data_IF_949894947728
#
_entry.id   IF_949894947728
#
_cell.length_a   1.000
_cell.length_b   1.000
_cell.length_c   1.000
_cell.angle_alpha   90.00
_cell.angle_beta   90.00
_cell.angle_gamma   90.00
#
_symmetry.space_group_name_H-M   'P 1'
#
loop_
_entity.id
_entity.type
_entity.pdbx_description
1 polymer ?
#
# COMPACT_ATOMS: atom_id res chain seq x y z
N UNK A 1 0.54 -11.63 -19.82
CA UNK A 1 -0.68 -11.23 -19.89
C UNK A 1 -1.06 -9.39 -19.75
N UNK A 2 -1.99 -8.93 -20.26
CA UNK A 2 -2.69 -7.53 -20.70
C UNK A 2 -2.44 -7.06 -18.92
N UNK A 3 -1.72 -6.60 -19.05
CA UNK A 3 -2.11 -5.86 -17.27
C UNK A 3 -2.38 -3.94 -17.69
N UNK A 4 -3.32 -3.47 -16.88
CA UNK A 4 -3.35 -2.36 -16.82
C UNK A 4 -3.15 -1.73 -15.14
N UNK A 5 -2.50 -0.83 -15.35
CA UNK A 5 -1.33 0.06 -13.74
C UNK A 5 -2.35 1.42 -13.67
N UNK A 6 -2.86 1.72 -12.79
CA UNK A 6 -2.93 2.83 -12.56
C UNK A 6 -2.68 3.27 -11.02
N UNK A 7 -1.68 4.53 -11.00
CA UNK A 7 -1.08 4.64 -10.08
C UNK A 7 0.42 4.47 -10.51
N UNK A 8 0.82 3.96 -11.88
CA UNK A 8 2.20 4.18 -12.37
C UNK A 8 3.24 5.21 -12.12
N UNK A 9 3.19 5.97 -12.02
CA UNK A 9 3.86 7.16 -11.90
C UNK A 9 4.67 7.27 -10.16
N UNK A 10 3.43 6.56 -8.98
CA UNK A 10 3.92 6.27 -7.88
C UNK A 10 4.98 5.70 -7.50
N UNK A 11 5.54 5.86 -5.95
CA UNK A 11 6.78 5.37 -6.05
C UNK A 11 6.47 3.72 -6.02
N UNK A 12 5.64 3.24 -5.64
CA UNK A 12 5.28 1.22 -5.86
C UNK A 12 5.52 1.18 -7.52
N UNK A 13 4.58 1.94 -8.06
CA UNK A 13 3.99 1.47 -9.54
C UNK A 13 5.26 1.92 -10.20
N UNK A 14 5.88 2.97 -10.09
CA UNK A 14 7.77 3.04 -10.64
C UNK A 14 8.64 1.91 -10.66
N UNK A 15 8.54 0.59 -9.89
CA UNK A 15 9.07 -0.39 -9.31
C UNK A 15 8.39 -1.77 -9.91
N UNK A 16 6.83 -1.74 -9.70
CA UNK A 16 6.35 -2.34 -10.50
C UNK A 16 6.21 -3.06 -11.66
N UNK A 17 6.31 -1.81 -12.92
CA UNK A 17 5.91 -1.57 -14.59
C UNK A 17 7.17 -2.39 -14.65
N UNK A 18 8.31 -1.74 -14.84
CA UNK A 18 9.51 -2.33 -14.89
C UNK A 18 9.33 -4.27 -14.50
N UNK A 19 9.42 -4.32 -13.17
CA UNK A 19 9.33 -5.76 -12.91
C UNK A 19 7.87 -6.75 -13.52
N UNK A 20 7.09 -6.25 -13.67
CA UNK A 20 5.88 -7.11 -14.79
C UNK A 20 6.08 -7.28 -16.16
N UNK A 21 7.38 -5.93 -16.62
CA UNK A 21 7.38 -6.34 -18.06
C UNK A 21 8.78 -6.99 -18.13
N UNK A 22 9.29 -7.24 -17.36
CA UNK A 22 10.89 -8.39 -17.11
C UNK A 22 10.28 -9.90 -16.75
N UNK A 23 8.88 -9.97 -16.45
CA UNK A 23 8.30 -11.02 -16.64
C UNK A 23 7.75 -11.57 -17.50
N UNK A 24 7.96 -10.30 -18.66
CA UNK A 24 7.49 -11.00 -20.07
C UNK A 24 5.80 -10.16 -19.94
N UNK A 25 4.89 -9.71 -19.12
CA UNK A 25 3.74 -8.93 -18.94
C UNK A 25 3.86 -7.60 -20.28
N UNK A 26 2.57 -7.49 -20.99
CA UNK A 26 2.67 -6.29 -21.76
C UNK A 26 1.84 -5.69 -20.68
N UNK A 27 2.21 -4.25 -20.42
CA UNK A 27 1.77 -3.53 -19.16
C UNK A 27 1.55 -2.02 -20.01
N UNK A 28 0.44 -1.63 -20.01
CA UNK A 28 -0.23 -0.34 -20.15
C UNK A 28 -0.70 0.40 -18.61
N UNK A 29 -0.38 1.75 -18.84
CA UNK A 29 -0.53 2.57 -17.72
C UNK A 29 -1.87 3.86 -17.79
N UNK A 30 -2.36 3.85 -16.95
CA UNK A 30 -3.62 4.86 -17.12
C UNK A 30 -2.38 6.33 -16.44
N UNK A 31 -2.89 7.34 -17.64
CA UNK A 31 -2.41 8.76 -17.41
C UNK A 31 -3.64 9.49 -17.49
N UNK A 32 -3.65 10.56 -16.67
CA UNK A 32 -4.01 11.89 -16.38
C UNK A 32 -3.82 13.11 -17.47
N UNK A 33 -2.64 12.66 -18.24
CA UNK A 33 -2.28 13.88 -19.37
C UNK A 33 -2.40 13.04 -20.35
N UNK A 34 -2.18 13.89 -21.56
CA UNK A 34 -2.24 13.78 -22.71
C UNK A 34 -0.94 12.26 -22.84
N UNK A 35 -1.87 11.66 -23.57
CA UNK A 35 -0.59 10.55 -24.32
C UNK A 35 0.21 10.38 -24.99
N UNK A 36 1.46 9.93 -24.59
CA UNK A 36 2.94 10.18 -25.00
C UNK A 36 3.46 9.32 -25.97
N UNK A 37 2.81 7.87 -25.36
CA UNK A 37 3.67 6.41 -25.60
C UNK A 37 2.34 5.50 -26.14
N UNK A 38 2.58 4.33 -26.83
CA UNK A 38 1.65 3.80 -27.08
C UNK A 38 0.78 2.76 -25.83
N UNK A 39 1.70 2.46 -24.88
CA UNK A 39 1.45 1.92 -23.70
C UNK A 39 0.57 2.82 -22.49
N UNK A 40 0.09 3.79 -23.04
CA UNK A 40 -0.49 4.78 -22.08
C UNK A 40 -1.99 4.57 -22.55
N UNK A 41 -2.75 4.86 -21.30
CA UNK A 41 -4.44 4.63 -21.78
C UNK A 41 -4.35 6.29 -20.78
N UNK A 42 -5.09 7.08 -22.10
CA UNK A 42 -6.13 8.59 -21.11
C UNK A 42 -6.89 8.26 -20.25
N UNK A 43 -7.37 8.34 -18.66
CA UNK A 43 -8.52 8.50 -17.75
C UNK A 43 -8.45 9.93 -17.28
N UNK A 44 -9.63 10.16 -16.69
CA UNK A 44 -10.43 11.10 -15.59
C UNK A 44 -10.54 10.74 -14.73
N UNK A 45 -10.61 10.44 -13.75
CA UNK A 45 -10.99 9.82 -12.34
C UNK A 45 -12.06 10.80 -11.79
N UNK A 46 -11.69 12.14 -12.05
CA UNK A 46 -12.52 13.44 -11.64
C UNK A 46 -14.12 13.30 -12.20
N UNK A 47 -13.65 12.97 -13.50
CA UNK A 47 -15.17 12.84 -14.24
C UNK A 47 -15.89 11.80 -14.66
N UNK A 48 -15.23 10.29 -14.15
CA UNK A 48 -15.18 9.03 -13.93
C UNK A 48 -15.42 8.77 -15.73
N UNK A 49 -14.23 9.31 -16.50
CA UNK A 49 -13.86 8.70 -17.80
C UNK A 49 -12.62 7.61 -18.07
N UNK A 50 -12.85 6.18 -18.46
CA UNK A 50 -12.31 5.83 -19.20
C UNK A 50 -12.94 4.48 -20.20
N UNK A 51 -12.19 5.16 -21.40
CA UNK A 51 -12.82 4.25 -22.40
C UNK A 51 -13.15 2.63 -21.86
N UNK A 52 -14.04 2.08 -22.02
CA UNK A 52 -14.34 0.85 -21.98
C UNK A 52 -13.59 -0.48 -22.50
N UNK A 53 -13.63 -0.04 -24.10
CA UNK A 53 -13.04 -0.58 -25.01
C UNK A 53 -11.37 -0.61 -24.97
N UNK A 54 -10.76 0.14 -23.58
CA UNK A 54 -9.17 -0.11 -23.50
C UNK A 54 -8.87 -0.97 -22.28
N UNK A 55 -10.44 -1.69 -21.66
CA UNK A 55 -9.91 -2.97 -20.93
C UNK A 55 -10.74 -4.39 -21.76
N UNK A 56 -10.47 -4.29 -22.87
CA UNK A 56 -11.07 -5.16 -23.56
C UNK A 56 -10.81 -6.81 -23.65
N UNK A 57 -9.21 -6.27 -23.92
CA UNK A 57 -8.31 -7.29 -23.87
C UNK A 57 -7.25 -7.45 -22.91
N UNK A 58 -7.44 -7.01 -21.50
CA UNK A 58 -6.96 -6.81 -20.21
C UNK A 58 -7.06 -7.78 -19.33
N UNK A 59 -6.35 -8.73 -18.99
CA UNK A 59 -6.68 -9.48 -18.15
C UNK A 59 -6.56 -9.62 -16.47
N UNK A 60 -5.71 -8.04 -16.56
CA UNK A 60 -5.67 -7.60 -14.77
C UNK A 60 -5.45 -6.03 -14.78
N UNK A 61 -6.12 -5.65 -13.84
CA UNK A 61 -6.38 -4.35 -13.67
C UNK A 61 -5.48 -4.28 -12.00
N UNK A 62 -4.59 -2.85 -12.62
CA UNK A 62 -3.86 -2.88 -10.86
C UNK A 62 -4.18 -1.26 -10.54
N UNK A 63 -5.02 -1.28 -9.11
CA UNK A 63 -4.94 -0.18 -8.75
C UNK A 63 -4.04 0.23 -7.63
N UNK A 64 -3.22 1.05 -8.13
CA UNK A 64 -2.58 1.91 -7.09
C UNK A 64 -2.43 3.40 -7.00
N UNK A 65 -3.78 3.75 -7.53
CA UNK A 65 -4.24 5.81 -7.79
C UNK A 65 -4.61 5.87 -6.29
N UNK A 66 -4.05 7.45 -6.21
CA UNK A 66 -4.66 7.55 -4.58
C UNK A 66 -3.82 8.93 -4.37
N UNK A 67 -4.49 9.65 -3.55
CA UNK A 67 -3.40 11.20 -3.30
C UNK A 67 -2.50 10.65 -2.19
N UNK A 68 -0.96 10.78 -1.60
CA UNK A 68 0.06 10.48 -1.04
C UNK A 68 -0.95 10.98 0.83
N UNK A 69 -0.98 9.86 1.25
CA UNK A 69 -1.37 9.80 2.78
C UNK A 69 -0.39 10.69 3.58
N UNK A 70 0.67 10.96 4.00
CA UNK A 70 1.73 11.13 4.29
C UNK A 70 2.84 12.26 3.93
N UNK A 71 1.82 13.24 2.99
CA UNK A 71 2.04 14.11 2.02
C UNK A 71 1.93 15.90 3.04
N UNK A 72 0.97 16.01 3.58
CA UNK A 72 0.65 17.34 4.36
C UNK A 72 -0.10 16.71 5.75
N UNK A 73 -0.01 17.41 6.62
CA UNK A 73 -1.04 17.38 7.57
C UNK A 73 -2.83 17.58 7.73
N UNK A 74 -3.53 16.57 7.79
CA UNK A 74 -4.55 16.13 8.07
C UNK A 74 -5.12 17.70 8.33
N UNK A 75 -6.30 17.96 7.49
CA UNK A 75 -7.13 19.09 7.76
C UNK A 75 -8.43 18.25 6.76
N UNK A 76 -9.56 18.94 7.20
CA UNK A 76 -10.76 18.38 6.55
C UNK A 76 -11.05 18.43 4.99
N UNK A 77 -10.23 19.40 4.42
CA UNK A 77 -9.96 19.43 2.99
C UNK A 77 -8.91 18.40 2.84
N UNK A 78 -7.89 17.74 3.36
CA UNK A 78 -7.08 17.16 3.21
C UNK A 78 -7.63 15.53 3.07
N UNK A 79 -8.31 15.48 4.41
CA UNK A 79 -9.53 14.00 4.00
C UNK A 79 -10.58 13.79 3.38
N UNK A 80 -10.95 14.96 2.90
CA UNK A 80 -11.60 14.54 1.80
C UNK A 80 -10.93 14.37 0.19
N UNK A 81 -9.70 14.93 0.18
CA UNK A 81 -8.96 15.04 -0.94
C UNK A 81 -8.67 13.44 -1.20
N UNK A 82 -8.01 12.77 0.31
CA UNK A 82 -8.06 11.47 0.30
C UNK A 82 -8.97 10.57 -0.16
N UNK A 83 -10.35 10.98 0.52
CA UNK A 83 -11.30 10.34 -0.04
C UNK A 83 -11.83 10.27 -1.24
N UNK A 84 -11.84 11.26 -2.04
CA UNK A 84 -12.38 11.62 -3.23
C UNK A 84 -11.63 10.69 -4.40
N UNK A 85 -10.19 10.70 -4.05
CA UNK A 85 -9.12 10.42 -4.88
C UNK A 85 -9.35 8.99 -5.10
N UNK A 86 -9.33 8.31 -4.09
CA UNK A 86 -9.22 6.59 -3.91
C UNK A 86 -10.74 6.19 -4.43
N UNK A 87 -12.08 6.95 -3.98
CA UNK A 87 -13.19 6.64 -4.58
C UNK A 87 -13.21 6.87 -6.51
N UNK A 88 -12.80 7.92 -6.38
CA UNK A 88 -13.19 8.02 -7.75
C UNK A 88 -12.51 7.47 -8.68
N UNK A 89 -10.98 7.23 -8.71
CA UNK A 89 -10.17 6.27 -8.94
C UNK A 89 -10.90 5.06 -9.30
N UNK A 90 -11.40 4.19 -8.35
CA UNK A 90 -11.80 2.82 -7.98
C UNK A 90 -12.78 3.19 -8.85
N UNK A 91 -13.90 3.42 -8.22
CA UNK A 91 -15.49 4.04 -8.87
C UNK A 91 -15.27 3.96 -10.80
N UNK A 92 -14.70 4.82 -11.38
CA UNK A 92 -14.10 5.36 -12.62
C UNK A 92 -13.83 3.40 -13.39
N UNK A 93 -12.88 2.72 -13.03
CA UNK A 93 -11.96 1.17 -12.90
C UNK A 93 -13.35 0.32 -13.07
N UNK A 94 -13.92 -0.05 -11.94
CA UNK A 94 -15.44 -0.55 -11.65
C UNK A 94 -16.52 -0.13 -12.43
N UNK A 95 -16.59 1.18 -13.74
CA UNK A 95 -17.76 1.37 -14.18
C UNK A 95 -16.99 0.84 -15.65
N UNK A 96 -16.12 0.92 -16.04
CA UNK A 96 -15.43 0.67 -16.74
C UNK A 96 -14.85 -1.10 -17.39
N UNK A 97 -14.99 -1.63 -15.85
CA UNK A 97 -14.46 -2.75 -16.10
C UNK A 97 -16.31 -3.75 -16.29
N UNK A 98 -16.61 -3.22 -15.64
CA UNK A 98 -18.58 -3.87 -15.63
C UNK A 98 -19.23 -3.18 -17.14
N UNK A 99 -18.74 -2.14 -18.03
CA UNK A 99 -19.16 -1.75 -19.50
C UNK A 99 -18.01 -2.73 -20.64
N UNK A 100 -16.91 -3.27 -20.04
CA UNK A 100 -16.01 -3.55 -20.82
C UNK A 100 -16.55 -5.15 -21.92
N UNK A 101 -16.96 -4.97 -22.85
CA UNK A 101 -17.00 -6.57 -24.00
C UNK A 101 -16.19 -8.05 -23.08
N UNK A 102 -14.83 -7.85 -22.76
CA UNK A 102 -14.35 -8.89 -22.34
C UNK A 102 -14.34 -8.59 -21.12
N UNK A 103 -14.73 -9.05 -19.73
CA UNK A 103 -13.71 -8.22 -18.37
C UNK A 103 -12.40 -8.49 -18.05
N UNK A 104 -11.46 -8.13 -18.11
CA UNK A 104 -10.35 -8.14 -17.23
C UNK A 104 -10.74 -9.45 -16.02
N UNK A 105 -9.61 -10.87 -15.50
CA UNK A 105 -9.80 -11.72 -14.67
C UNK A 105 -9.96 -11.05 -13.45
N UNK A 106 -9.25 -10.13 -13.40
CA UNK A 106 -8.78 -9.55 -11.73
C UNK A 106 -8.88 -7.95 -11.80
N UNK A 107 -9.60 -7.83 -10.79
CA UNK A 107 -9.00 -6.00 -10.23
C UNK A 107 -8.88 -6.69 -8.83
N UNK A 108 -7.26 -6.01 -9.29
CA UNK A 108 -6.11 -5.32 -7.69
C UNK A 108 -6.59 -3.80 -7.51
N UNK A 109 -7.44 -4.14 -6.23
CA UNK A 109 -7.45 -2.78 -5.75
C UNK A 109 -6.96 -2.47 -4.22
N UNK A 110 -5.64 -1.83 -4.05
CA UNK A 110 -5.09 -1.65 -3.45
C UNK A 110 -5.26 -0.75 -2.19
N UNK A 111 -5.16 -1.46 -0.90
CA UNK A 111 -5.82 -0.99 0.39
C UNK A 111 -4.88 -0.59 1.49
N UNK A 112 -5.20 -0.38 2.65
CA UNK A 112 -3.93 -0.24 3.71
C UNK A 112 -4.64 -0.80 5.29
N UNK A 113 -3.34 -1.46 6.03
CA UNK A 113 -3.98 -2.34 7.10
C UNK A 113 -4.22 -1.15 8.13
N UNK A 114 -4.09 -0.01 7.98
CA UNK A 114 -5.27 1.33 7.97
C UNK A 114 -6.86 0.97 8.56
N UNK A 115 -7.27 -0.03 7.93
CA UNK A 115 -8.47 -0.58 8.01
C UNK A 115 -8.77 -1.28 9.63
N UNK A 116 -7.40 -1.51 9.99
CA UNK A 116 -7.73 -2.33 11.46
C UNK A 116 -7.20 -1.14 12.50
N UNK A 117 -7.53 0.07 12.54
CA UNK A 117 -7.29 1.17 13.30
C UNK A 117 -6.35 0.42 14.39
N UNK A 118 -6.49 1.43 15.95
CA UNK A 118 -5.54 0.64 16.32
C UNK A 118 -6.06 -0.15 17.70
N UNK A 119 -5.08 -1.11 17.35
CA UNK A 119 -5.52 -2.67 18.15
C UNK A 119 -4.74 -3.04 19.09
N UNK A 120 -3.53 -2.41 19.47
CA UNK A 120 -2.64 -2.61 20.31
C UNK A 120 -1.74 -4.09 20.07
N UNK A 121 -2.03 -4.99 21.26
CA UNK A 121 -1.27 -6.61 20.99
C UNK A 121 -1.97 -7.27 19.77
N UNK A 122 -2.92 -7.19 19.82
CA UNK A 122 -4.05 -8.13 18.67
C UNK A 122 -3.68 -8.54 17.33
N UNK A 123 -3.43 -9.77 17.34
CA UNK A 123 -2.71 -10.44 16.21
C UNK A 123 -4.02 -9.91 15.10
N UNK A 124 -3.77 -9.57 13.91
CA UNK A 124 -5.13 -9.31 12.86
C UNK A 124 -4.57 -9.85 11.58
N UNK A 125 -5.36 -10.69 11.44
CA UNK A 125 -5.31 -11.64 10.48
C UNK A 125 -6.68 -10.89 9.33
N UNK A 126 -6.50 -11.32 7.98
CA UNK A 126 -7.42 -10.88 6.74
C UNK A 126 -8.46 -10.89 7.65
N UNK A 127 -9.58 -11.71 8.20
CA UNK A 127 -10.50 -12.19 9.03
C UNK A 127 -11.18 -11.49 9.93
N UNK A 128 -9.63 -10.29 10.52
CA UNK A 128 -10.43 -9.32 11.89
C UNK A 128 -11.03 -8.06 11.18
N UNK A 129 -11.91 -7.75 11.63
CA UNK A 129 -13.37 -6.68 11.99
C UNK A 129 -12.26 -5.62 12.13
N UNK A 130 -12.85 -4.33 11.09
CA UNK A 130 -12.51 -3.13 10.85
C UNK A 130 -12.38 -2.44 12.25
N UNK A 131 -11.38 -2.14 12.51
CA UNK A 131 -11.21 -0.85 13.63
C UNK A 131 -12.10 0.48 13.57
N UNK A 132 -11.87 1.25 14.13
CA UNK A 132 -12.03 2.62 14.49
C UNK A 132 -11.33 3.93 13.99
N UNK A 133 -12.43 4.97 13.68
CA UNK A 133 -11.22 6.38 13.20
C UNK A 133 -11.06 6.21 11.29
N UNK A 134 -10.79 7.58 11.16
CA UNK A 134 -10.88 8.15 9.78
C UNK A 134 -9.94 6.94 8.74
N UNK A 135 -9.03 5.96 9.16
CA UNK A 135 -8.43 5.48 8.41
C UNK A 135 -9.06 3.86 7.95
N UNK A 136 -9.79 3.68 9.16
CA UNK A 136 -10.83 2.34 9.00
C UNK A 136 -11.77 2.70 8.25
N UNK A 137 -12.38 3.70 8.04
CA UNK A 137 -13.47 3.78 7.43
C UNK A 137 -13.15 3.92 6.20
N UNK A 138 -12.49 4.86 5.88
CA UNK A 138 -11.90 5.34 4.41
C UNK A 138 -11.27 4.04 3.53
N UNK A 139 -10.90 2.89 4.36
CA UNK A 139 -10.28 1.81 3.68
C UNK A 139 -11.41 0.24 3.80
N UNK A 140 -12.50 0.47 4.58
CA UNK A 140 -13.80 -0.14 4.28
C UNK A 140 -14.58 0.21 3.23
N UNK A 141 -14.94 1.78 2.99
CA UNK A 141 -15.67 2.17 1.86
C UNK A 141 -14.66 2.36 0.51
N UNK A 142 -13.88 2.20 0.83
CA UNK A 142 -12.42 1.98 -0.46
C UNK A 142 -12.80 0.73 -0.92
N UNK A 143 -12.24 -0.06 -0.19
CA UNK A 143 -12.39 -1.89 -0.73
C UNK A 143 -14.22 -2.08 -1.06
N UNK A 144 -14.98 -1.60 -0.50
CA UNK A 144 -16.53 -1.94 -0.51
C UNK A 144 -16.73 -1.31 -2.05
N UNK A 145 -16.30 0.14 -2.48
CA UNK A 145 -16.06 0.39 -4.01
C UNK A 145 -15.17 -0.33 -4.56
N UNK A 146 -14.17 -1.09 -4.67
CA UNK A 146 -13.50 -2.37 -5.49
C UNK A 146 -14.71 -3.06 -5.90
N UNK A 147 -15.24 -4.05 -4.05
CA UNK A 147 -15.89 -5.05 -4.81
C UNK A 147 -17.40 -4.98 -5.39
N UNK A 148 -17.47 -4.28 -5.59
CA UNK A 148 -18.79 -3.92 -6.46
C UNK A 148 -18.35 -4.55 -8.25
N UNK A 149 -17.06 -4.83 -8.37
CA UNK A 149 -16.66 -4.96 -9.80
C UNK A 149 -16.62 -6.42 -9.35
N UNK A 150 -16.89 -7.34 -8.71
CA UNK A 150 -16.52 -8.58 -8.07
C UNK A 150 -18.12 -9.24 -9.31
N UNK A 151 -17.48 -10.43 -10.12
CA UNK A 151 -18.63 -10.88 -10.83
C UNK A 151 -18.31 -12.34 -11.03
N UNK A 152 -18.81 -13.62 -11.28
CA UNK A 152 -18.05 -15.04 -12.23
C UNK A 152 -17.07 -14.66 -13.13
N UNK A 153 -16.86 -13.87 -13.64
CA UNK A 153 -15.87 -13.34 -14.58
C UNK A 153 -14.24 -12.68 -14.04
N UNK A 154 -14.47 -11.47 -12.76
CA UNK A 154 -13.43 -10.82 -12.52
C UNK A 154 -13.47 -10.89 -11.24
N UNK A 155 -11.99 -11.46 -10.44
CA UNK A 155 -12.18 -11.80 -9.05
C UNK A 155 -11.37 -10.21 -8.30
N UNK A 156 -12.11 -9.97 -7.51
CA UNK A 156 -11.82 -8.51 -6.72
C UNK A 156 -10.54 -9.36 -5.53
N UNK A 157 -9.54 -8.37 -5.53
CA UNK A 157 -8.47 -8.52 -4.48
C UNK A 157 -7.88 -7.14 -4.07
N UNK A 158 -7.99 -7.15 -2.35
CA UNK A 158 -7.75 -6.14 -1.89
C UNK A 158 -6.74 -6.14 -1.09
N UNK A 159 -5.42 -5.64 -1.31
CA UNK A 159 -4.42 -6.12 -0.52
C UNK A 159 -4.15 -4.72 0.40
N UNK A 160 -4.19 -4.83 1.95
CA UNK A 160 -3.90 -4.29 2.57
C UNK A 160 -2.26 -4.20 2.92
N UNK A 161 -1.86 -3.08 2.32
CA UNK A 161 -0.21 -2.76 2.83
C UNK A 161 -0.09 -2.21 4.07
N UNK A 162 1.15 -2.83 4.79
CA UNK A 162 1.25 -2.13 5.73
C UNK A 162 2.21 -1.25 5.55
N UNK A 163 3.46 -1.15 5.88
CA UNK A 163 4.05 0.24 5.70
C UNK A 163 5.29 -0.19 4.85
N UNK A 164 5.28 0.17 3.71
CA UNK A 164 6.13 -0.14 2.84
C UNK A 164 7.44 0.10 2.90
N UNK A 165 8.64 -0.38 3.33
CA UNK A 165 10.02 0.68 3.48
C UNK A 165 10.93 -0.17 1.81
N UNK A 166 12.02 1.05 1.78
CA UNK A 166 12.81 0.87 0.64
C UNK A 166 13.53 2.14 1.54
N UNK A 167 14.59 1.81 0.39
CA UNK A 167 15.87 3.63 0.70
C UNK A 167 15.54 4.52 0.11
N UNK A 168 14.97 4.47 -1.32
CA UNK A 168 14.51 5.42 -2.30
C UNK A 168 13.11 6.19 -2.01
N UNK A 169 12.20 5.53 -0.82
CA UNK A 169 10.86 5.75 -0.95
C UNK A 169 10.28 5.48 0.10
N UNK A 170 9.11 5.94 0.63
CA UNK A 170 8.23 5.77 1.49
C UNK A 170 8.72 6.35 2.96
N UNK A 171 8.90 5.53 4.17
CA UNK A 171 8.44 6.21 5.61
C UNK A 171 10.13 5.80 5.49
N UNK A 172 11.05 5.44 5.47
CA UNK A 172 12.03 4.67 5.32
C UNK A 172 13.39 5.99 5.15
N UNK A 173 12.89 6.41 3.56
CA UNK A 173 13.69 7.57 3.55
C UNK A 173 13.22 8.87 4.00
N UNK A 174 12.23 8.84 5.12
CA UNK A 174 12.21 10.26 5.20
C UNK A 174 12.95 10.17 7.02
N UNK A 175 13.02 9.04 7.47
CA UNK A 175 14.04 8.83 8.36
C UNK A 175 15.39 8.89 8.80
N UNK A 176 15.87 8.32 7.19
CA UNK A 176 17.29 7.70 7.33
C UNK A 176 18.16 9.72 7.31
N UNK A 177 17.67 10.45 6.99
CA UNK A 177 18.54 11.58 7.47
C UNK A 177 18.48 12.04 8.84
N UNK A 178 17.67 11.49 9.52
CA UNK A 178 17.62 11.88 11.46
C UNK A 178 18.20 11.17 11.87
N UNK A 179 18.47 9.73 11.25
CA UNK A 179 19.17 8.54 11.93
C UNK A 179 20.59 8.67 11.76
N UNK A 180 20.89 9.11 10.33
CA UNK A 180 21.78 9.41 9.85
C UNK A 180 23.18 10.23 11.01
N UNK A 181 22.34 11.07 10.88
CA UNK A 181 23.08 12.37 12.12
C UNK A 181 22.98 11.68 13.86
N UNK A 182 23.19 10.58 13.86
CA UNK A 182 22.27 10.24 15.63
C UNK A 182 21.23 10.70 16.15
N UNK A 183 20.39 10.99 16.07
CA UNK A 183 19.15 12.18 16.28
C UNK A 183 18.13 11.11 16.15
N UNK A 184 18.48 9.69 16.03
CA UNK A 184 16.92 9.15 15.81
C UNK A 184 16.82 8.78 17.08
N UNK A 185 15.55 7.88 17.06
CA UNK A 185 14.81 7.55 18.72
C UNK A 185 13.75 6.71 18.09
N UNK A 186 12.54 6.19 19.13
CA UNK A 186 11.77 5.40 19.18
C UNK A 186 10.37 6.82 19.31
N UNK A 187 9.00 6.04 18.82
CA UNK A 187 8.47 6.85 18.53
C UNK A 187 7.52 6.79 19.73
N UNK A 188 7.20 7.59 20.21
CA UNK A 188 5.89 7.41 21.01
C UNK A 188 6.79 7.07 22.51
N UNK A 189 6.06 5.89 22.90
CA UNK A 189 5.88 4.50 24.01
C UNK A 189 7.06 3.44 23.41
N UNK A 190 7.24 3.67 22.35
CA UNK A 190 8.01 2.50 21.33
C UNK A 190 7.32 0.88 21.48
N UNK A 191 6.10 1.32 22.26
CA UNK A 191 5.42 -0.07 21.88
C UNK A 191 4.82 -0.53 21.20
N UNK A 192 3.86 0.51 20.36
CA UNK A 192 3.44 0.47 19.22
C UNK A 192 3.62 -0.68 18.07
N UNK A 193 3.03 -1.71 17.52
CA UNK A 193 3.26 -2.57 16.62
C UNK A 193 3.47 -1.47 15.03
N UNK A 194 4.41 -1.77 14.09
CA UNK A 194 4.90 -1.74 12.98
C UNK A 194 4.60 -2.90 12.65
N UNK A 195 3.66 -3.13 11.39
CA UNK A 195 3.58 -4.30 10.57
C UNK A 195 3.66 -3.50 9.13
N UNK A 196 5.11 -4.00 8.71
CA UNK A 196 6.08 -3.30 7.81
C UNK A 196 6.44 -4.32 6.28
N UNK A 197 6.82 -4.25 5.59
CA UNK A 197 7.18 -5.00 4.46
C UNK A 197 7.96 -4.31 3.51
N UNK A 198 9.12 -5.29 2.76
CA UNK A 198 9.39 -4.35 1.72
C UNK A 198 9.15 -4.06 0.81
N UNK A 199 9.41 -3.00 -0.41
CA UNK A 199 8.81 -2.55 -1.55
C UNK A 199 9.53 -3.69 -2.63
N UNK A 200 10.30 -4.59 -2.36
CA UNK A 200 10.67 -5.79 -2.97
C UNK A 200 9.32 -6.43 -3.13
N UNK A 201 9.32 -7.20 -1.89
CA UNK A 201 7.92 -8.09 -1.35
C UNK A 201 6.45 -7.88 -2.07
N UNK A 202 6.51 -5.97 -2.18
CA UNK A 202 5.22 -5.87 -2.59
C UNK A 202 5.26 -5.87 -4.11
N UNK A 203 5.84 -5.82 -4.89
CA UNK A 203 5.86 -6.13 -6.43
C UNK A 203 5.95 -7.42 -6.53
N UNK A 204 6.51 -8.41 -5.97
CA UNK A 204 6.26 -9.62 -6.43
C UNK A 204 5.39 -10.20 -5.68
N UNK A 205 4.39 -9.50 -4.67
CA UNK A 205 3.24 -10.49 -4.31
C UNK A 205 2.11 -9.61 -5.15
N UNK A 206 2.55 -8.19 -5.54
CA UNK A 206 1.41 -7.64 -6.62
C UNK A 206 1.09 -8.40 -7.80
N UNK A 207 2.22 -9.05 -8.29
CA UNK A 207 2.47 -9.92 -9.16
C UNK A 207 1.80 -11.55 -9.23
N UNK A 208 1.46 -11.92 -8.26
CA UNK A 208 1.62 -12.84 -7.34
C UNK A 208 -0.08 -13.00 -7.69
N UNK A 209 -0.56 -11.99 -6.61
CA UNK A 209 -2.06 -11.48 -6.92
C UNK A 209 -2.41 -11.41 -8.36
N UNK A 210 -1.96 -11.06 -9.64
CA UNK A 210 -2.50 -10.49 -10.86
C UNK A 210 -2.64 -12.16 -11.24
N UNK A 211 -1.28 -12.47 -11.17
CA UNK A 211 -1.59 -14.76 -12.03
C UNK A 211 -2.31 -15.28 -11.33
N UNK A 212 -2.32 -15.32 -9.87
CA UNK A 212 -2.84 -16.76 -9.47
C UNK A 212 -4.29 -16.36 -8.84
N UNK A 213 -4.65 -17.06 -9.58
CA UNK A 213 -6.45 -17.40 -9.57
C UNK A 213 -7.22 -17.68 -8.03
N UNK A 214 -6.18 -18.20 -7.74
CA UNK A 214 -6.61 -18.43 -5.62
C UNK A 214 -7.14 -17.12 -4.98
N UNK A 215 -6.41 -16.07 -5.09
CA UNK A 215 -6.33 -14.85 -4.63
C UNK A 215 -7.76 -14.21 -4.75
N UNK A 216 -7.79 -13.87 -3.61
CA UNK A 216 -9.58 -13.24 -3.77
C UNK A 216 -9.74 -12.82 -2.05
N UNK A 217 -10.65 -11.41 -2.18
CA UNK A 217 -10.79 -10.63 -1.05
C UNK A 217 -9.66 -9.61 -0.76
N UNK A 218 -9.68 -9.34 0.96
CA UNK A 218 -8.65 -8.34 1.43
C UNK A 218 -7.34 -9.48 1.26
N UNK A 219 -6.31 -9.35 1.51
CA UNK A 219 -4.72 -10.22 1.69
C UNK A 219 -4.18 -8.97 2.44
N UNK A 220 -3.45 -9.34 3.65
CA UNK A 220 -2.47 -8.73 3.78
C UNK A 220 -0.87 -8.36 3.49
N UNK A 221 -0.79 -7.62 3.14
CA UNK A 221 0.72 -7.48 2.60
C UNK A 221 1.77 -6.89 3.21
N UNK A 222 1.57 -7.72 4.43
CA UNK A 222 2.92 -7.30 5.08
C UNK A 222 3.79 -8.41 5.48
N UNK A 223 5.28 -8.25 6.52
CA UNK A 223 5.97 -8.99 6.40
C UNK A 223 5.34 -10.21 7.44
N UNK A 224 5.91 -11.26 7.17
CA UNK A 224 5.45 -12.03 8.90
C UNK A 224 6.24 -11.70 10.09
N UNK A 225 7.39 -11.21 10.44
CA UNK A 225 7.58 -10.32 11.52
C UNK A 225 7.40 -9.46 11.81
N UNK A 226 6.55 -8.65 11.91
CA UNK A 226 5.86 -7.31 12.75
C UNK A 226 7.31 -6.91 13.80
N UNK A 227 7.20 -5.23 14.10
CA UNK A 227 8.34 -5.27 14.97
C UNK A 227 7.75 -3.56 16.03
N UNK A 228 8.10 -4.06 17.01
CA UNK A 228 7.59 -2.51 17.78
C UNK A 228 8.44 -1.26 16.86
N UNK A 229 7.66 -0.19 17.55
CA UNK A 229 8.74 0.97 17.06
C UNK A 229 10.26 1.11 17.88
N UNK A 230 10.20 0.44 18.97
CA UNK A 230 11.25 0.85 19.77
C UNK A 230 12.48 -0.37 19.44
N UNK A 231 11.78 -1.65 18.45
CA UNK A 231 12.81 -2.81 17.81
C UNK A 231 13.00 -2.04 16.45
N UNK A 232 12.23 -1.36 15.39
CA UNK A 232 12.44 -0.23 14.47
C UNK A 232 13.33 0.48 14.43
N UNK A 233 13.47 1.49 15.38
CA UNK A 233 14.51 2.17 15.99
C UNK A 233 15.89 1.96 16.02
N UNK A 234 15.44 0.67 17.45
CA UNK A 234 17.35 0.03 17.32
C UNK A 234 17.90 -1.02 16.21
N UNK A 235 16.93 -1.66 15.45
CA UNK A 235 17.68 -2.40 14.16
C UNK A 235 18.04 -1.26 13.06
N UNK A 236 16.95 -0.19 12.86
CA UNK A 236 17.34 1.23 12.12
C UNK A 236 19.30 1.73 12.74
N UNK A 237 19.14 1.84 13.82
CA UNK A 237 20.59 2.63 14.27
C UNK A 237 21.76 1.16 14.75
N UNK A 238 21.73 0.28 14.21
CA UNK A 238 22.17 -0.81 14.59
C UNK A 238 22.64 -1.37 13.30
N UNK A 239 21.60 -1.06 11.83
CA UNK A 239 21.93 -0.71 10.71
C UNK A 239 23.16 -0.23 9.95
N UNK A 240 22.89 1.49 10.92
CA UNK A 240 23.11 3.08 10.30
C UNK A 240 24.60 3.25 10.82
N UNK A 241 25.09 1.95 12.08
CA UNK A 241 26.26 2.14 12.94
C UNK A 241 26.11 3.54 13.91
N UNK A 242 24.90 4.05 14.41
CA UNK A 242 24.29 5.03 14.72
C UNK A 242 23.85 5.40 16.13
N UNK A 243 23.78 5.92 16.79
CA UNK A 243 23.17 5.67 18.17
C UNK A 243 21.06 6.59 17.82
N UNK A 244 20.22 5.44 18.48
CA UNK A 244 19.34 6.16 18.48
C UNK A 244 18.23 6.18 19.85
N UNK A 245 18.87 7.16 20.49
CA UNK A 245 18.49 7.98 22.39
C UNK A 245 17.66 8.37 21.88
N UNK A 246 17.27 9.07 20.97
CA UNK A 246 16.20 10.67 21.19
C UNK A 246 14.99 9.88 20.84
N UNK A 247 13.95 9.73 21.93
CA UNK A 247 13.01 9.33 21.71
C UNK A 247 11.99 10.87 21.73
N UNK A 248 11.21 10.38 20.39
CA UNK A 248 9.89 11.61 20.13
C UNK A 248 8.24 11.34 20.98
N UNK A 249 8.65 12.30 21.83
CA UNK A 249 7.46 12.28 22.74
C UNK A 249 6.03 12.57 21.50
N UNK A 250 5.41 11.51 22.10
CA UNK A 250 3.96 10.92 21.29
C UNK A 250 2.81 12.52 20.85
N UNK A 251 3.15 13.44 22.53
CA UNK A 251 2.58 14.94 22.71
C UNK A 251 3.54 15.86 21.38
N UNK A 252 4.42 15.57 21.18
CA UNK A 252 4.98 16.32 19.89
C UNK A 252 4.90 16.01 18.55
N UNK A 253 4.65 14.62 18.49
CA UNK A 253 4.25 14.14 16.85
C UNK A 253 2.70 14.81 17.05
N UNK A 254 2.00 14.91 17.71
CA UNK A 254 0.85 14.89 17.93
C UNK A 254 0.48 16.33 17.28
N UNK A 255 1.45 17.54 18.31
CA UNK A 255 2.06 18.73 18.11
C UNK A 255 1.41 19.18 16.41
N UNK A 256 2.95 18.32 15.86
CA UNK A 256 2.89 18.68 14.44
C UNK A 256 2.34 18.05 13.59
N UNK A 257 2.03 17.19 14.09
CA UNK A 257 0.72 16.27 12.78
C UNK A 257 -0.53 16.10 12.90
N UNK A 258 -0.91 16.39 14.10
CA UNK A 258 -2.09 16.10 14.42
C UNK A 258 -2.95 15.06 14.56
N UNK A 259 -3.83 15.00 13.94
CA UNK A 259 -4.62 13.74 14.23
C UNK A 259 -3.72 12.59 13.49
N UNK A 260 -3.00 13.07 12.08
CA UNK A 260 -2.08 11.92 11.60
C UNK A 260 -1.01 11.19 12.33
N UNK A 261 -0.41 12.12 13.27
CA UNK A 261 0.52 11.21 14.38
C UNK A 261 -0.02 10.10 14.80
N UNK A 262 -1.73 10.25 15.07
CA UNK A 262 -1.82 9.09 16.27
C UNK A 262 -2.56 8.19 15.15
N UNK A 263 -2.87 8.44 13.87
CA UNK A 263 -3.44 7.27 13.51
C UNK A 263 -2.53 6.72 12.54
N UNK A 264 -1.44 7.32 12.26
CA UNK A 264 0.17 6.26 11.52
C UNK A 264 1.02 6.12 12.42
N UNK A 265 1.34 6.79 13.30
CA UNK A 265 2.65 6.91 13.77
C UNK A 265 2.53 6.34 15.10
N UNK A 266 1.26 6.48 15.80
CA UNK A 266 1.54 6.34 17.31
C UNK A 266 0.22 4.35 17.33
N UNK A 267 -0.70 4.64 16.37
CA UNK A 267 -1.33 3.38 16.37
C UNK A 267 -0.66 2.08 16.52
N UNK A 268 -1.10 0.88 17.14
CA UNK A 268 -0.68 0.04 17.01
C UNK A 268 -1.20 -0.96 16.08
N UNK A 269 -0.68 -1.85 15.10
CA UNK A 269 -1.34 -2.65 14.01
C UNK A 269 -0.74 -4.05 13.93
N UNK A 270 -1.17 -5.13 14.60
CA UNK A 270 0.04 -5.81 14.60
C UNK A 270 -0.98 -7.66 13.41
N UNK A 271 -0.66 -7.02 11.97
CA UNK A 271 -0.91 -7.02 11.09
C UNK A 271 -0.07 -8.45 10.58
N UNK A 272 -1.14 -9.60 10.04
CA UNK A 272 -0.28 -10.78 9.86
C UNK A 272 -1.08 -11.28 8.25
N UNK A 273 0.14 -12.24 8.03
CA UNK A 273 0.02 -11.97 5.94
C UNK A 273 -0.68 -14.00 6.31
N UNK A 274 -2.12 -14.01 6.87
CA UNK A 274 -2.08 -15.07 6.97
C UNK A 274 -2.68 -16.16 5.86
N UNK A 275 -3.25 -15.08 5.17
CA UNK A 275 -3.58 -15.52 3.57
C UNK A 275 -2.06 -15.87 2.96
N UNK A 276 -1.30 -15.08 2.72
CA UNK A 276 -0.08 -15.17 1.70
C UNK A 276 0.61 -15.88 2.70
N UNK A 277 1.07 -16.18 3.86
CA UNK A 277 1.53 -17.69 4.04
C UNK A 277 0.87 -19.03 3.92
N UNK A 278 -0.57 -19.25 4.50
CA UNK A 278 -1.32 -20.29 4.01
C UNK A 278 -1.13 -20.74 2.39
N UNK A 279 -1.12 -19.61 1.28
CA UNK A 279 -1.25 -19.96 -0.34
C UNK A 279 0.53 -20.41 -0.28
N UNK A 280 1.03 -20.27 0.36
CA UNK A 280 2.71 -20.23 0.19
C UNK A 280 3.65 -19.49 -0.19
N UNK A 281 3.34 -17.87 -0.28
CA UNK A 281 4.06 -17.16 -0.65
C UNK A 281 5.37 -16.91 -0.02
N UNK A 282 6.29 -16.78 -0.61
CA UNK A 282 7.92 -16.74 0.01
C UNK A 282 8.11 -15.57 0.36
N UNK A 283 8.32 -15.10 1.16
CA UNK A 283 8.40 -13.77 1.08
C UNK A 283 10.55 -13.25 0.92
N UNK A 284 11.10 -12.66 0.20
CA UNK A 284 12.15 -12.25 0.04
C UNK A 284 12.62 -11.99 1.26
N UNK A 285 12.50 -10.49 1.94
CA UNK A 285 12.83 -10.38 3.05
C UNK A 285 12.17 -10.15 4.33
N UNK A 286 11.89 -11.59 4.90
CA UNK A 286 10.72 -11.79 6.62
C UNK A 286 11.22 -11.28 7.44
N UNK A 287 12.33 -10.88 7.67
CA UNK A 287 12.61 -9.90 8.54
C UNK A 287 13.63 -8.65 8.25
N UNK A 288 13.28 -7.40 9.17
CA UNK A 288 13.54 -6.04 9.08
C UNK A 288 14.85 -6.47 9.39
N UNK A 289 15.58 -6.87 10.29
CA UNK A 289 17.08 -6.46 10.56
C UNK A 289 18.01 -6.40 9.35
N UNK A 290 17.75 -8.17 8.74
CA UNK A 290 18.51 -8.59 7.81
C UNK A 290 18.33 -7.43 6.62
N UNK A 291 17.36 -7.57 6.41
CA UNK A 291 16.88 -6.35 5.06
C UNK A 291 17.37 -5.39 5.80
N UNK A 292 16.95 -4.87 6.28
CA UNK A 292 17.58 -3.24 6.92
C UNK A 292 19.50 -3.24 6.36
N UNK A 293 20.30 -4.50 6.85
CA UNK A 293 21.57 -4.31 6.75
C UNK A 293 22.07 -4.97 5.69
N UNK A 294 20.97 -5.67 4.38
CA UNK A 294 21.17 -5.32 3.04
C UNK A 294 21.02 -3.81 2.38
N UNK A 295 20.10 -3.37 2.65
CA UNK A 295 19.13 -2.06 2.29
C UNK A 295 20.01 -0.89 2.49
N UNK A 296 20.86 -0.69 3.18
CA UNK A 296 21.52 0.32 3.79
C UNK A 296 22.92 0.30 3.67
N UNK A 297 23.52 -0.88 2.71
CA UNK A 297 24.92 -0.95 2.64
C UNK A 297 25.12 0.04 1.09
#
# INVERSE_FOLDING_TARGET
MNIVVAGASGWIGRTLVPSLRAQGHQVSILVRREVRAPEEIAWDPAQRRLAAAALNEVDAVINLAGASIAAERWTEARKRELQTSRFQSTRTLVDALSSALRRPRVLINVSAIGFYGDRGDEILPETAPRGSGFLAELCEEWERAAFAAESPRTRVVCPRLGVVLGRDGGALAQMLPVFRKGLGGRLGSGRAWLSWISLRDVVVALGVLATDVRWRGPVNLVSPAPVTYADFARLLAQALRRPALLPVPAWALKLRLGEMATAMLLASQRAEPAKLLAGGFVFSDPELGPWLQHELR
#
